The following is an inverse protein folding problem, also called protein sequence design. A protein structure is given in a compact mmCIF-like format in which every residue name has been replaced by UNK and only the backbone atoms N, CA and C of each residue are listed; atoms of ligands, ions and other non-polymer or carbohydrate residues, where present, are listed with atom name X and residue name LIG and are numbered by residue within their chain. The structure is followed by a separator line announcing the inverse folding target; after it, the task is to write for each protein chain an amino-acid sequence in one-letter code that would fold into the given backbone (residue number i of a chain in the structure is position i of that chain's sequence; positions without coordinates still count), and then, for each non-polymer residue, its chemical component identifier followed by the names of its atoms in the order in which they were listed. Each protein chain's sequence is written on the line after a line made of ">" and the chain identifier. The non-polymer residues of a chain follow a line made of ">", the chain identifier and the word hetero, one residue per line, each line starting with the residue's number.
data_IF_480036415758
#
_entry.id   IF_480036415758
#
_cell.length_a   1.000
_cell.length_b   1.000
_cell.length_c   1.000
_cell.angle_alpha   90.00
_cell.angle_beta   90.00
_cell.angle_gamma   90.00
#
_symmetry.space_group_name_H-M   'P 1'
#
loop_
_entity.id
_entity.type
_entity.pdbx_description
1 polymer ?
#
# COMPACT_ATOMS: atom_id res chain seq x y z
N UNK A 1 -29.02 6.45 -4.41
CA UNK A 1 -28.15 5.71 -4.84
C UNK A 1 -27.97 6.09 -5.66
N UNK A 2 -26.88 7.08 -6.12
CA UNK A 2 -26.48 7.32 -7.22
C UNK A 2 -25.20 5.74 -8.25
N UNK A 3 -25.87 4.97 -8.67
CA UNK A 3 -25.22 4.33 -9.79
C UNK A 3 -24.12 5.02 -10.42
N UNK A 4 -22.93 4.55 -10.76
CA UNK A 4 -21.98 4.80 -11.36
C UNK A 4 -22.02 4.19 -12.48
N UNK A 5 -22.41 5.23 -13.93
CA UNK A 5 -22.21 4.23 -15.21
C UNK A 5 -20.62 4.05 -15.60
N UNK A 6 -20.64 3.06 -16.24
CA UNK A 6 -19.37 2.18 -16.43
C UNK A 6 -18.42 3.45 -17.43
N UNK A 7 -18.70 4.54 -17.65
CA UNK A 7 -17.92 5.75 -18.86
C UNK A 7 -17.25 7.06 -17.76
N UNK A 8 -17.43 6.93 -16.33
CA UNK A 8 -16.63 7.64 -15.64
C UNK A 8 -15.30 6.99 -15.01
N UNK A 9 -15.01 6.01 -15.18
CA UNK A 9 -13.67 5.76 -14.68
C UNK A 9 -12.48 6.32 -16.12
N UNK A 10 -11.97 7.51 -15.44
CA UNK A 10 -10.84 7.99 -15.99
C UNK A 10 -9.75 7.41 -16.22
N UNK A 11 -9.28 7.32 -17.23
CA UNK A 11 -8.10 6.88 -17.85
C UNK A 11 -7.04 6.21 -16.91
N UNK A 12 -7.18 5.43 -16.06
CA UNK A 12 -6.26 4.79 -15.20
C UNK A 12 -5.38 4.00 -16.02
N UNK A 13 -4.15 5.01 -16.69
CA UNK A 13 -3.32 4.23 -17.47
C UNK A 13 -2.90 2.69 -17.16
N UNK A 14 -2.68 1.79 -17.43
CA UNK A 14 -3.05 0.19 -17.30
C UNK A 14 -1.90 -0.26 -16.41
N UNK A 15 -1.03 0.73 -15.40
CA UNK A 15 -0.24 0.32 -14.27
C UNK A 15 -0.63 0.96 -13.17
N UNK A 16 -1.92 1.19 -12.47
CA UNK A 16 -1.87 1.46 -11.31
C UNK A 16 -1.57 0.25 -10.29
N UNK A 17 -0.86 0.25 -9.85
CA UNK A 17 -0.51 -1.07 -8.81
C UNK A 17 -0.96 -0.74 -7.62
N UNK A 18 -1.07 0.24 -6.99
CA UNK A 18 -1.71 0.31 -5.69
C UNK A 18 -2.31 1.59 -5.72
N UNK A 19 -3.45 1.75 -4.42
CA UNK A 19 -4.52 2.30 -3.49
C UNK A 19 -4.64 1.72 -2.47
N UNK A 20 -5.15 3.22 -2.04
CA UNK A 20 -5.68 3.07 -0.23
C UNK A 20 -6.78 4.39 -0.67
N UNK A 21 -7.60 4.14 0.57
CA UNK A 21 -8.89 5.18 1.03
C UNK A 21 -8.61 5.77 1.96
N UNK A 22 -8.72 6.95 2.57
CA UNK A 22 -8.51 7.44 4.11
C UNK A 22 -10.44 7.63 4.00
N UNK A 23 -11.47 7.08 5.13
CA UNK A 23 -12.05 7.34 5.22
C UNK A 23 -12.73 8.37 5.76
N UNK A 24 -11.62 9.69 6.43
CA UNK A 24 -11.76 10.63 7.00
C UNK A 24 -12.05 11.75 6.15
N UNK A 25 -11.40 11.80 5.15
CA UNK A 25 -11.50 12.51 4.21
C UNK A 25 -12.26 12.42 3.06
N UNK A 26 -12.66 11.13 3.01
CA UNK A 26 -13.43 10.79 1.76
C UNK A 26 -12.41 10.65 0.53
N UNK A 27 -11.28 10.37 0.37
CA UNK A 27 -9.91 11.12 -0.45
C UNK A 27 -9.12 9.26 -0.96
N UNK A 28 -9.33 8.83 -2.18
CA UNK A 28 -8.93 7.88 -2.46
C UNK A 28 -7.47 8.12 -3.01
N UNK A 29 -6.43 7.66 -2.73
CA UNK A 29 -4.83 7.75 -3.10
C UNK A 29 -4.56 6.49 -3.83
N UNK A 30 -3.94 6.77 -4.74
CA UNK A 30 -3.45 5.64 -6.23
C UNK A 30 -1.92 5.87 -6.75
N UNK A 31 -1.31 5.05 -7.09
CA UNK A 31 -0.23 4.78 -8.13
C UNK A 31 -0.26 5.07 -9.19
N UNK A 32 0.52 6.02 -10.40
CA UNK A 32 0.23 6.77 -11.88
C UNK A 32 1.27 6.49 -12.07
N UNK A 33 1.63 5.35 -13.24
CA UNK A 33 3.06 5.36 -13.66
C UNK A 33 2.96 6.70 -14.60
N UNK A 34 4.01 6.94 -15.15
CA UNK A 34 3.72 7.78 -16.13
C UNK A 34 5.58 7.32 -17.11
N UNK A 35 4.84 6.31 -18.34
CA UNK A 35 5.85 5.89 -18.96
C UNK A 35 7.18 6.75 -19.46
N UNK A 36 6.51 7.80 -20.05
CA UNK A 36 7.46 8.99 -21.01
C UNK A 36 8.16 9.80 -19.97
N UNK A 37 8.54 9.80 -18.40
CA UNK A 37 9.03 10.73 -17.52
C UNK A 37 9.84 9.51 -16.76
N UNK A 38 9.33 8.23 -17.16
CA UNK A 38 9.86 6.92 -15.91
C UNK A 38 9.64 7.58 -15.12
N UNK A 39 8.74 7.96 -14.32
CA UNK A 39 8.01 8.55 -12.95
C UNK A 39 6.83 7.68 -12.20
N UNK A 40 6.64 7.42 -11.55
CA UNK A 40 5.52 6.89 -10.30
C UNK A 40 4.90 8.38 -9.97
N UNK A 41 3.67 8.49 -10.03
CA UNK A 41 3.46 9.72 -8.93
C UNK A 41 2.40 8.94 -7.80
N UNK A 42 1.93 9.71 -6.58
CA UNK A 42 1.01 9.14 -5.98
C UNK A 42 0.35 10.47 -6.57
N UNK A 43 -0.86 10.11 -6.74
CA UNK A 43 -1.98 10.97 -6.63
C UNK A 43 -3.23 11.04 -6.13
N UNK A 44 -4.01 11.81 -5.98
CA UNK A 44 -5.09 11.75 -5.07
C UNK A 44 -6.76 12.29 -5.58
N UNK A 45 -7.74 11.34 -5.05
CA UNK A 45 -8.87 12.12 -6.20
C UNK A 45 -10.06 11.95 -4.79
N UNK A 46 -10.79 13.05 -4.50
CA UNK A 46 -12.31 12.81 -3.92
C UNK A 46 -12.90 12.24 -4.23
N UNK A 47 -13.99 11.13 -3.56
CA UNK A 47 -14.67 10.06 -3.50
C UNK A 47 -15.78 10.86 -4.84
N UNK A 48 -16.19 12.04 -5.50
CA UNK A 48 -16.63 12.39 -6.50
C UNK A 48 -16.54 12.17 -7.33
N UNK A 49 -14.87 12.15 -7.82
CA UNK A 49 -13.58 11.69 -9.17
C UNK A 49 -13.65 12.85 -9.62
N UNK A 50 -14.11 14.06 -9.05
CA UNK A 50 -14.14 15.60 -9.88
C UNK A 50 -12.56 16.24 -10.30
N UNK A 51 -11.62 15.57 -9.03
CA UNK A 51 -10.79 16.53 -9.28
C UNK A 51 -9.54 15.26 -8.58
N UNK A 52 -8.61 15.39 -9.38
CA UNK A 52 -7.52 14.87 -9.07
C UNK A 52 -6.22 15.63 -8.79
N UNK A 53 -5.21 15.32 -7.95
CA UNK A 53 -4.05 16.25 -7.78
C UNK A 53 -2.88 15.59 -7.29
N UNK A 54 -1.79 16.08 -7.60
CA UNK A 54 -0.23 15.08 -7.28
C UNK A 54 -0.32 15.46 -5.96
N UNK A 55 -0.04 14.46 -4.90
CA UNK A 55 0.49 14.25 -4.19
C UNK A 55 2.31 14.45 -3.90
N UNK A 56 2.80 12.89 -4.32
CA UNK A 56 4.27 13.40 -4.71
C UNK A 56 4.88 12.55 -6.29
N UNK A 57 5.53 13.20 -6.27
CA UNK A 57 6.58 12.58 -7.77
C UNK A 57 7.82 12.11 -7.13
N UNK A 58 8.06 10.88 -7.74
CA UNK A 58 8.62 9.54 -7.76
C UNK A 58 9.83 9.67 -8.63
N UNK A 59 10.47 10.11 -8.76
CA UNK A 59 11.57 9.86 -10.24
C UNK A 59 11.71 8.28 -9.99
N UNK A 60 11.93 8.04 -11.48
CA UNK A 60 12.38 6.17 -10.93
C UNK A 60 11.69 5.39 -10.02
N UNK A 61 11.17 5.71 -9.74
CA UNK A 61 10.02 5.15 -8.58
C UNK A 61 8.85 3.99 -9.31
N UNK A 62 8.89 2.63 -8.74
CA UNK A 62 7.78 1.73 -8.84
C UNK A 62 6.74 1.68 -7.83
N UNK A 63 6.06 2.12 -7.51
CA UNK A 63 5.17 2.35 -6.04
C UNK A 63 4.27 0.75 -6.35
N UNK A 64 4.44 -0.35 -5.99
CA UNK A 64 3.75 -1.74 -5.69
C UNK A 64 2.65 -1.66 -4.73
N UNK A 65 2.97 -0.95 -3.10
CA UNK A 65 1.80 -0.65 -2.38
C UNK A 65 2.11 0.52 -1.97
N UNK A 66 1.04 0.46 -1.49
CA UNK A 66 0.38 2.01 -1.19
C UNK A 66 -0.21 1.66 0.39
N UNK A 67 -0.47 2.35 1.08
CA UNK A 67 -1.45 2.43 2.13
C UNK A 67 -1.77 3.64 3.42
N UNK A 68 -2.59 4.09 4.33
CA UNK A 68 -2.38 5.57 5.00
C UNK A 68 -2.96 5.02 6.62
N UNK A 69 -2.34 5.74 7.60
CA UNK A 69 -2.71 6.39 8.57
C UNK A 69 -3.44 7.73 8.67
N UNK A 70 -4.70 7.32 8.69
CA UNK A 70 -5.88 8.62 8.36
C UNK A 70 -5.81 9.16 9.30
N UNK A 71 -5.44 9.04 10.23
CA UNK A 71 -5.63 9.20 11.92
C UNK A 71 -4.93 11.01 12.23
N UNK A 72 -4.03 10.63 11.48
CA UNK A 72 -2.09 11.05 11.11
C UNK A 72 -2.13 11.66 10.06
N UNK A 73 -2.52 11.69 8.79
CA UNK A 73 -2.48 11.90 7.65
C UNK A 73 -1.73 11.83 6.86
N UNK A 74 -0.67 10.39 7.17
CA UNK A 74 0.13 9.78 6.84
C UNK A 74 0.23 8.96 5.27
N UNK A 75 0.50 8.93 4.73
CA UNK A 75 0.87 7.68 3.28
C UNK A 75 2.01 7.29 3.64
N UNK A 76 2.22 5.93 3.53
CA UNK A 76 3.19 5.07 3.78
C UNK A 76 3.02 4.17 2.14
N UNK A 77 4.27 3.75 1.67
CA UNK A 77 4.44 3.34 0.30
C UNK A 77 5.95 2.49 -0.09
N UNK A 78 5.71 1.18 -0.37
CA UNK A 78 6.69 0.42 -1.01
C UNK A 78 7.35 1.36 -2.47
N UNK A 79 8.15 2.11 -2.71
CA UNK A 79 8.92 1.88 -3.75
C UNK A 79 9.83 0.92 -4.46
N UNK A 80 9.61 -0.20 -5.28
CA UNK A 80 10.44 -1.41 -5.51
C UNK A 80 11.39 -0.89 -6.49
N UNK A 81 11.14 0.16 -7.39
CA UNK A 81 11.69 1.05 -8.37
C UNK A 81 13.25 1.59 -7.62
N UNK A 82 13.04 2.26 -6.51
CA UNK A 82 14.17 2.72 -5.36
C UNK A 82 14.83 1.61 -4.41
N UNK A 83 14.18 0.61 -4.21
CA UNK A 83 14.11 -0.12 -3.49
C UNK A 83 14.23 0.67 -2.21
N UNK A 84 12.90 0.84 -1.50
CA UNK A 84 12.90 1.87 -0.45
C UNK A 84 11.19 1.89 -0.07
N UNK A 85 11.21 1.45 1.26
CA UNK A 85 9.76 2.27 1.77
C UNK A 85 9.89 3.89 2.78
N UNK A 86 8.62 4.58 2.15
CA UNK A 86 9.07 5.94 2.29
C UNK A 86 7.32 6.35 2.73
N UNK A 87 7.34 7.59 3.70
CA UNK A 87 6.40 7.75 4.16
C UNK A 87 6.36 9.28 3.88
N UNK A 88 5.25 9.99 3.40
CA UNK A 88 4.60 11.52 3.09
C UNK A 88 3.60 11.87 4.08
N UNK A 89 3.14 12.83 3.75
CA UNK A 89 1.82 13.44 4.16
C UNK A 89 1.21 13.78 3.18
N UNK A 90 0.09 13.18 3.40
CA UNK A 90 -1.28 13.65 2.60
C UNK A 90 -1.42 14.84 1.75
N UNK A 91 -0.59 16.06 2.31
CA UNK A 91 -0.53 16.89 1.64
C UNK A 91 0.57 17.26 0.66
N UNK A 92 1.63 16.17 0.60
CA UNK A 92 2.53 15.73 -0.12
C UNK A 92 3.66 16.11 0.81
N UNK A 93 4.04 16.72 1.95
CA UNK A 93 4.80 17.49 2.20
C UNK A 93 5.86 16.39 3.01
N UNK A 94 7.10 16.25 3.39
CA UNK A 94 7.74 15.76 4.73
C UNK A 94 7.56 14.00 4.13
N UNK A 95 7.91 14.10 2.04
CA UNK A 95 9.14 13.00 2.20
C UNK A 95 9.94 12.34 3.03
N UNK A 96 10.19 11.00 3.41
CA UNK A 96 10.90 10.59 4.40
C UNK A 96 10.91 9.07 3.64
N UNK A 97 12.52 8.81 3.52
CA UNK A 97 12.84 7.34 3.39
C UNK A 97 12.86 6.93 4.93
N UNK A 98 11.72 5.87 4.78
CA UNK A 98 11.66 5.09 6.40
C UNK A 98 13.02 3.13 6.39
N UNK A 99 12.73 2.73 5.50
CA UNK A 99 13.93 1.85 5.16
C UNK A 99 14.55 1.70 3.82
N UNK A 100 15.73 1.48 3.62
CA UNK A 100 16.46 1.38 2.32
C UNK A 100 16.62 0.03 1.87
N UNK A 101 17.79 0.13 0.65
CA UNK A 101 18.16 -1.59 0.15
C UNK A 101 16.99 -2.70 0.18
N UNK A 102 16.05 -2.45 0.36
CA UNK A 102 14.93 -3.45 0.11
C UNK A 102 14.86 -3.93 -1.10
N UNK A 103 15.61 -5.06 -1.75
CA UNK A 103 15.61 -5.31 -3.14
C UNK A 103 14.25 -6.68 -3.10
N UNK A 104 13.26 -5.89 -4.38
CA UNK A 104 11.87 -6.72 -5.06
C UNK A 104 10.53 -6.57 -4.14
N UNK A 105 10.78 -5.66 -3.27
CA UNK A 105 9.70 -5.00 -2.92
C UNK A 105 8.42 -4.83 -3.12
N UNK A 106 7.55 -6.00 -2.58
CA UNK A 106 5.52 -5.99 -3.57
C UNK A 106 4.85 -5.52 -2.54
N UNK A 107 5.03 -5.51 -1.41
CA UNK A 107 3.39 -5.36 -0.61
C UNK A 107 3.85 -4.71 0.29
N UNK A 108 2.93 -3.65 1.36
CA UNK A 108 2.86 -2.96 2.62
C UNK A 108 1.31 -2.69 3.10
N UNK A 109 1.59 -2.97 4.52
CA UNK A 109 1.15 -2.99 5.20
C UNK A 109 0.82 -2.28 7.22
N UNK A 110 0.52 -1.31 7.58
CA UNK A 110 0.03 -0.51 8.69
C UNK A 110 -0.58 -0.89 9.78
N UNK A 111 0.35 -1.07 11.06
CA UNK A 111 -1.08 -1.26 12.23
C UNK A 111 -0.55 0.58 12.70
N UNK A 112 -1.96 1.21 12.83
CA UNK A 112 -1.86 2.67 13.28
C UNK A 112 -2.08 2.68 14.69
N UNK A 113 -2.06 1.43 15.48
CA UNK A 113 -2.26 1.17 17.04
C UNK A 113 -1.05 0.95 17.49
N UNK A 114 -0.04 0.35 16.72
CA UNK A 114 1.49 -0.19 17.10
C UNK A 114 2.27 0.80 16.82
N UNK A 115 1.94 1.46 15.55
CA UNK A 115 3.13 2.04 14.61
C UNK A 115 4.48 0.91 13.89
N UNK A 116 3.27 -0.44 13.59
CA UNK A 116 4.08 -1.31 12.86
C UNK A 116 4.22 -1.02 11.61
N UNK A 117 5.03 -1.16 10.66
CA UNK A 117 5.16 -1.43 9.13
C UNK A 117 5.73 -2.39 8.48
N UNK A 118 4.47 -3.16 7.69
CA UNK A 118 5.04 -4.45 7.54
C UNK A 118 5.24 -5.04 5.83
N UNK A 119 6.01 -5.36 5.44
CA UNK A 119 6.02 -5.64 3.80
C UNK A 119 6.51 -7.26 3.88
N UNK A 120 6.45 -6.87 2.10
CA UNK A 120 7.04 -8.26 1.79
C UNK A 120 7.78 -7.86 0.73
N UNK A 121 8.76 -9.36 0.25
CA UNK A 121 9.76 -9.38 -0.48
C UNK A 121 10.34 -10.35 -1.48
N UNK A 122 10.69 -10.75 -2.63
CA UNK A 122 10.81 -11.80 -3.16
C UNK A 122 12.28 -11.66 -3.51
N UNK A 123 13.02 -11.08 -2.82
CA UNK A 123 14.46 -11.11 -2.96
C UNK A 123 15.66 -12.10 -2.30
N UNK A 124 16.49 -12.22 -1.85
CA UNK A 124 17.39 -13.14 -1.90
C UNK A 124 16.75 -14.41 -0.63
N UNK A 125 15.88 -13.22 0.17
CA UNK A 125 15.79 -13.82 1.31
C UNK A 125 13.81 -13.29 1.36
N UNK A 126 13.28 -14.16 0.44
CA UNK A 126 11.75 -13.94 0.64
C UNK A 126 10.97 -14.07 2.03
N UNK A 127 9.99 -13.31 2.09
CA UNK A 127 9.89 -13.30 3.56
C UNK A 127 8.57 -12.48 3.58
N UNK A 128 8.29 -12.34 4.83
CA UNK A 128 7.33 -11.05 5.94
C UNK A 128 8.20 -10.44 6.74
N UNK A 129 8.44 -9.20 6.86
CA UNK A 129 9.40 -8.09 7.79
C UNK A 129 8.45 -7.67 7.65
N UNK A 130 9.11 -6.68 9.48
CA UNK A 130 7.98 -5.47 10.29
C UNK A 130 9.28 -4.86 11.00
N UNK A 131 8.90 -3.45 10.98
CA UNK A 131 9.69 -2.24 11.62
C UNK A 131 8.65 -1.28 12.04
N UNK A 132 9.44 -0.20 12.89
CA UNK A 132 8.22 1.08 13.31
C UNK A 132 8.06 1.95 12.09
N UNK A 133 7.39 2.57 12.43
CA UNK A 133 6.88 4.05 11.13
C UNK A 133 7.75 5.17 11.14
N UNK A 134 8.29 4.73 12.76
CA UNK A 134 9.83 6.27 12.33
C UNK A 134 11.11 5.62 11.52
N UNK A 135 10.98 4.66 11.03
CA UNK A 135 12.40 4.05 10.91
C UNK A 135 13.33 3.87 11.20
N UNK A 136 14.42 3.54 10.96
CA UNK A 136 15.96 3.31 11.49
C UNK A 136 15.77 2.43 12.88
N UNK A 137 14.58 1.32 13.05
CA UNK A 137 14.84 0.64 13.71
C UNK A 137 15.21 -0.54 13.64
N UNK A 138 15.53 -1.40 14.66
CA UNK A 138 15.31 -3.31 14.32
C UNK A 138 14.73 -3.20 13.65
N UNK A 139 14.89 -4.29 12.21
CA UNK A 139 13.85 -4.96 11.06
C UNK A 139 13.65 -6.55 11.87
N UNK A 140 12.72 -6.84 12.35
CA UNK A 140 12.18 -7.94 12.33
C UNK A 140 11.75 -9.08 11.64
N UNK A 141 11.73 -10.09 11.57
CA UNK A 141 11.59 -10.90 10.50
C UNK A 141 9.73 -12.14 11.05
N UNK A 142 9.15 -11.81 10.56
CA UNK A 142 7.67 -12.03 10.80
C UNK A 142 7.33 -13.47 10.46
N UNK A 143 7.75 -13.94 9.39
CA UNK A 143 7.45 -15.28 8.19
C UNK A 143 9.12 -14.94 7.66
N UNK A 144 9.88 -16.16 7.87
CA UNK A 144 10.97 -16.69 7.07
C UNK A 144 10.71 -17.98 5.98
N UNK A 145 11.10 -17.72 4.90
CA UNK A 145 10.94 -19.44 3.87
C UNK A 145 9.64 -19.83 3.99
N UNK A 146 9.47 -20.78 3.35
CA UNK A 146 8.07 -21.40 2.44
C UNK A 146 7.72 -20.21 1.96
N UNK A 147 7.35 -19.34 1.46
CA UNK A 147 6.83 -18.20 0.89
C UNK A 147 7.89 -18.07 -0.74
N UNK A 148 7.48 -18.58 -2.12
CA UNK A 148 7.93 -18.58 -3.02
C UNK A 148 7.48 -16.77 -3.56
N UNK A 149 6.04 -16.44 -3.24
CA UNK A 149 5.82 -15.36 -3.80
C UNK A 149 4.64 -14.62 -2.96
N UNK A 150 5.31 -13.59 -2.13
CA UNK A 150 4.05 -12.95 -1.34
C UNK A 150 3.93 -11.54 -1.86
N UNK A 151 2.70 -11.43 -2.61
CA UNK A 151 1.95 -9.96 -3.12
C UNK A 151 1.60 -9.25 -2.54
N UNK A 152 0.35 -9.93 -1.65
CA UNK A 152 -0.63 -8.54 -0.73
C UNK A 152 -0.55 -8.97 0.72
N UNK A 153 -0.49 -8.02 0.94
CA UNK A 153 -0.97 -7.73 1.91
C UNK A 153 -2.32 -7.36 2.99
N UNK A 154 -2.84 -7.20 3.68
CA UNK A 154 -4.05 -7.11 4.35
C UNK A 154 -3.97 -6.49 6.17
N UNK A 155 -4.15 -5.21 6.56
CA UNK A 155 -4.35 -5.42 7.79
C UNK A 155 -5.46 -4.58 8.13
N UNK A 156 -6.34 -5.66 9.37
CA UNK A 156 -7.30 -4.91 10.07
C UNK A 156 -7.33 -3.88 10.69
N UNK A 157 -7.93 -2.70 10.92
CA UNK A 157 -7.72 -1.32 11.57
C UNK A 157 -8.18 -1.53 12.97
N UNK A 158 -8.73 -2.56 13.18
CA UNK A 158 -8.84 -2.37 14.89
C UNK A 158 -8.28 -3.26 15.82
N UNK A 159 -6.89 -3.40 15.34
CA UNK A 159 -5.86 -3.55 16.53
C UNK A 159 -5.90 -5.68 16.68
N UNK A 160 -6.41 -6.25 16.26
CA UNK A 160 -7.06 -7.76 16.90
C UNK A 160 -6.18 -8.58 16.56
N UNK A 161 -5.17 -9.25 17.20
CA UNK A 161 -4.64 -10.14 16.54
C UNK A 161 -4.79 -11.71 15.94
N UNK A 162 -5.86 -11.65 14.44
CA UNK A 162 -6.30 -12.42 14.16
C UNK A 162 -4.86 -13.07 13.50
N UNK A 163 -5.37 -14.65 13.32
CA UNK A 163 -4.16 -15.71 13.02
C UNK A 163 -3.80 -15.28 11.62
N UNK A 164 -2.54 -14.88 10.96
CA UNK A 164 -2.06 -15.00 9.38
C UNK A 164 -2.36 -16.51 8.90
N UNK A 165 -3.38 -16.28 8.17
CA UNK A 165 -3.79 -17.72 7.54
C UNK A 165 -2.63 -17.34 5.76
N UNK A 166 -1.56 -18.58 6.05
CA UNK A 166 -1.15 -18.53 4.57
C UNK A 166 -1.75 -19.53 3.77
N UNK A 167 -2.86 -18.89 3.09
CA UNK A 167 -3.58 -19.43 1.84
C UNK A 167 -2.12 -19.49 0.57
N UNK A 168 -2.22 -20.56 -0.06
CA UNK A 168 -1.25 -20.64 -1.22
C UNK A 168 -1.63 -19.84 -2.27
N UNK A 169 -0.79 -18.98 -2.49
CA UNK A 169 -0.67 -17.82 -3.66
C UNK A 169 -1.58 -16.75 -3.28
N UNK A 170 -1.34 -15.51 -2.63
CA UNK A 170 -2.34 -14.34 -2.64
C UNK A 170 -2.89 -14.41 -1.21
N UNK A 171 -2.58 -12.92 -0.87
CA UNK A 171 -3.67 -12.90 0.37
C UNK A 171 -3.09 -13.92 1.69
N UNK A 172 -2.45 -12.95 2.64
CA UNK A 172 -2.53 -12.81 3.91
C UNK A 172 -3.85 -12.13 4.40
N UNK A 173 -5.30 -13.04 4.19
CA UNK A 173 -6.26 -12.37 4.71
C UNK A 173 -6.25 -12.66 6.29
N UNK A 174 -6.28 -12.04 7.00
CA UNK A 174 -6.66 -12.00 8.77
C UNK A 174 -7.97 -11.83 8.86
N UNK A 175 -8.76 -12.68 8.66
CA UNK A 175 -10.39 -12.89 8.89
C UNK A 175 -10.94 -12.34 9.89
N UNK A 176 -11.91 -11.43 10.00
CA UNK A 176 -13.04 -11.03 11.12
C UNK A 176 -14.18 -11.92 10.41
N UNK A 177 -15.21 -12.57 11.13
CA UNK A 177 -15.90 -13.07 11.13
C UNK A 177 -17.03 -12.14 11.41
N UNK A 178 -17.93 -11.78 10.25
CA UNK A 178 -19.61 -11.07 9.70
C UNK A 178 -18.88 -9.49 10.22
N UNK A 179 -19.83 -9.26 8.72
CA UNK A 179 -20.93 -8.23 8.51
C UNK A 179 -19.88 -6.75 8.42
N UNK A 180 -19.08 -6.32 7.11
CA UNK A 180 -19.62 -5.52 6.35
C UNK A 180 -18.63 -5.24 5.10
N UNK A 181 -19.02 -5.44 3.81
CA UNK A 181 -18.49 -5.50 2.95
C UNK A 181 -16.63 -4.34 2.38
N UNK A 182 -15.58 -4.55 1.89
CA UNK A 182 -14.66 -4.29 0.76
C UNK A 182 -14.52 -5.02 -0.03
N UNK A 183 -14.38 -4.32 -1.20
CA UNK A 183 -14.38 -5.43 -2.44
C UNK A 183 -13.06 -5.53 -2.77
N UNK A 184 -12.61 -7.09 -2.95
CA UNK A 184 -11.47 -7.51 -3.34
C UNK A 184 -11.59 -8.55 -4.89
N UNK A 185 -11.63 -8.51 -5.99
CA UNK A 185 -11.80 -9.14 -7.21
C UNK A 185 -11.80 -10.37 -7.22
N UNK A 186 -13.08 -10.95 -7.32
CA UNK A 186 -12.83 -12.76 -7.94
C UNK A 186 -12.86 -12.57 -8.97
N UNK A 187 -11.71 -13.52 -9.59
CA UNK A 187 -11.65 -13.93 -11.01
C UNK A 187 -12.05 -15.49 -10.78
N UNK A 188 -13.51 -16.32 -11.38
CA UNK A 188 -13.82 -17.32 -11.67
C UNK A 188 -13.41 -18.57 -10.70
#
# INVERSE_FOLDING_TARGET
>A
MPCFTSSELLTLNWITQALTFDPLTQTFYFSDWEWMQASSMIRSVNKLGTTISLVVDVFRGNITGLTIDAKRGLLFFADAGNNKICSVHTDGLNLQTLYADLPDLRSIAVDTNTFEIYWTTWGSQPGIYKGHYQGNTLISTVVAGGLKQPDGLAMDSLGNPYQAQIVKNLILTLTFIERQFCPIVYLN
#
